data_IF_667135911359
#
_entry.id   IF_667135911359
#
_cell.length_a   1.000
_cell.length_b   1.000
_cell.length_c   1.000
_cell.angle_alpha   90.00
_cell.angle_beta   90.00
_cell.angle_gamma   90.00
#
_symmetry.space_group_name_H-M   'P 1'
#
loop_
_entity.id
_entity.type
_entity.pdbx_description
1 polymer ?
#
# COMPACT_ATOMS: atom_id res chain seq x y z
N UNK A 1 -28.10 4.22 37.36
CA UNK A 1 -27.16 3.82 36.76
C UNK A 1 -27.48 2.83 35.49
N UNK A 2 -28.69 2.05 35.29
CA UNK A 2 -29.38 1.57 34.42
C UNK A 2 -29.80 2.21 33.52
N UNK A 3 -30.31 3.42 33.71
CA UNK A 3 -30.85 4.25 32.61
C UNK A 3 -29.90 5.34 31.74
N UNK A 4 -28.81 5.12 32.62
CA UNK A 4 -27.29 5.91 31.89
C UNK A 4 -26.65 4.84 30.86
N UNK A 5 -26.61 3.59 31.42
CA UNK A 5 -26.44 2.56 30.30
C UNK A 5 -26.89 2.62 29.24
N UNK A 6 -28.11 2.28 29.34
CA UNK A 6 -28.85 2.61 28.69
C UNK A 6 -29.13 3.40 27.59
N UNK A 7 -29.36 4.61 27.86
CA UNK A 7 -29.08 6.14 27.60
C UNK A 7 -27.36 6.14 26.25
N UNK A 8 -26.85 5.83 26.87
CA UNK A 8 -25.44 5.12 26.35
C UNK A 8 -25.44 4.46 25.25
N UNK A 9 -25.81 3.47 25.22
CA UNK A 9 -25.85 2.45 24.48
C UNK A 9 -26.81 3.00 23.21
N UNK A 10 -28.31 3.73 23.78
CA UNK A 10 -28.27 3.90 22.39
C UNK A 10 -28.05 5.41 21.48
N UNK A 11 -27.25 5.86 22.37
CA UNK A 11 -26.69 7.30 21.63
C UNK A 11 -25.51 6.54 20.83
N UNK A 12 -24.42 5.11 21.07
CA UNK A 12 -23.90 4.71 20.52
C UNK A 12 -24.34 3.69 19.36
N UNK A 13 -25.74 3.13 19.44
CA UNK A 13 -26.24 2.87 18.47
C UNK A 13 -26.44 3.90 17.31
N UNK A 14 -27.08 5.06 18.04
CA UNK A 14 -27.75 5.67 16.85
C UNK A 14 -26.15 6.28 16.52
N UNK A 15 -25.36 6.89 16.98
CA UNK A 15 -23.92 7.06 15.88
C UNK A 15 -23.34 6.19 15.07
N UNK A 16 -23.99 4.86 15.44
CA UNK A 16 -23.64 3.81 14.30
C UNK A 16 -24.37 3.85 13.46
N UNK A 17 -25.72 4.10 13.86
CA UNK A 17 -26.64 3.97 12.58
C UNK A 17 -26.38 5.26 11.33
N UNK A 18 -25.77 6.09 11.54
CA UNK A 18 -25.73 7.48 11.16
C UNK A 18 -24.48 7.70 10.39
N UNK A 19 -23.41 7.33 11.05
CA UNK A 19 -22.15 7.12 10.14
C UNK A 19 -21.89 6.54 8.92
N UNK A 20 -21.52 6.91 8.01
CA UNK A 20 -21.37 6.39 6.57
C UNK A 20 -20.25 5.44 6.27
N UNK A 21 -19.08 5.48 7.16
CA UNK A 21 -18.45 4.34 7.26
C UNK A 21 -18.61 3.01 8.05
N UNK A 22 -19.14 3.50 9.09
CA UNK A 22 -19.39 2.64 10.00
C UNK A 22 -20.72 1.64 9.11
N UNK A 23 -21.91 2.19 7.96
CA UNK A 23 -22.90 1.42 7.23
C UNK A 23 -22.08 0.60 6.01
N UNK A 24 -21.11 0.96 5.82
CA UNK A 24 -20.18 0.29 4.73
C UNK A 24 -19.20 -0.69 4.94
N UNK A 25 -18.69 -0.73 6.59
CA UNK A 25 -17.92 -1.85 7.57
C UNK A 25 -19.10 -2.34 7.85
N UNK A 26 -20.12 -2.53 8.13
CA UNK A 26 -21.23 -3.66 8.68
C UNK A 26 -21.28 -4.20 7.27
N UNK A 27 -21.67 -3.24 6.50
CA UNK A 27 -22.06 -4.52 5.15
C UNK A 27 -21.16 -5.00 4.22
N UNK A 28 -19.67 -4.85 4.94
CA UNK A 28 -18.45 -5.71 4.11
C UNK A 28 -18.41 -5.09 2.83
N UNK A 29 -18.52 -3.99 2.68
CA UNK A 29 -18.21 -3.39 1.71
C UNK A 29 -16.85 -2.77 1.53
N UNK A 30 -15.80 -2.49 1.08
CA UNK A 30 -14.88 -1.70 0.56
C UNK A 30 -15.12 0.17 1.25
N UNK A 31 -13.56 0.09 1.98
CA UNK A 31 -14.18 2.00 2.57
C UNK A 31 -13.11 2.93 1.72
N UNK A 32 -13.11 3.33 1.06
CA UNK A 32 -12.24 4.10 0.49
C UNK A 32 -12.21 5.53 0.91
N UNK A 33 -10.76 5.45 1.61
CA UNK A 33 -9.87 6.87 1.87
C UNK A 33 -9.05 7.69 1.32
N UNK A 34 -9.17 9.25 1.05
CA UNK A 34 -8.28 9.72 0.14
C UNK A 34 -7.66 10.65 1.10
N UNK A 35 -6.52 10.45 1.39
CA UNK A 35 -5.22 11.35 1.76
C UNK A 35 -4.38 12.26 0.86
N UNK A 36 -5.04 13.87 1.19
CA UNK A 36 -5.12 14.78 -0.19
C UNK A 36 -3.74 15.65 0.10
N UNK A 37 -2.65 15.43 0.08
CA UNK A 37 -1.35 16.45 0.93
C UNK A 37 -1.54 17.55 -0.69
N UNK A 38 -0.33 18.34 -0.19
CA UNK A 38 -0.57 19.25 -1.52
C UNK A 38 0.44 18.83 -2.79
N UNK A 39 1.03 18.20 -2.71
CA UNK A 39 2.90 17.74 -3.86
C UNK A 39 1.72 15.75 -4.01
N UNK A 40 1.38 14.95 -3.16
CA UNK A 40 0.86 14.24 -3.75
C UNK A 40 -0.14 13.64 -2.66
N UNK A 41 -1.17 12.53 -2.89
CA UNK A 41 -2.39 12.31 -2.10
C UNK A 41 -1.61 10.72 -2.39
N UNK A 42 -2.83 10.22 -1.57
CA UNK A 42 -3.12 8.95 -1.61
C UNK A 42 -4.40 7.80 -1.23
N UNK A 43 -4.95 7.18 -2.10
CA UNK A 43 -6.11 6.51 -1.77
C UNK A 43 -6.02 5.14 -1.03
N UNK A 44 -6.76 5.15 0.32
CA UNK A 44 -6.66 3.73 0.45
C UNK A 44 -8.23 3.19 0.59
N UNK A 45 -7.73 2.06 0.10
CA UNK A 45 -8.95 0.92 0.10
C UNK A 45 -9.43 -0.31 0.81
N UNK A 46 -10.04 -0.06 2.12
CA UNK A 46 -9.48 -0.87 3.35
C UNK A 46 -10.87 -2.02 2.51
N UNK A 47 -10.64 -3.23 2.60
CA UNK A 47 -11.54 -4.46 2.26
C UNK A 47 -11.68 -5.23 3.45
N UNK A 48 -13.09 -5.23 3.95
CA UNK A 48 -13.48 -5.52 5.41
C UNK A 48 -13.38 -7.20 5.51
N UNK A 49 -13.78 -7.65 4.26
CA UNK A 49 -14.10 -9.00 4.24
C UNK A 49 -12.44 -9.93 4.62
N UNK A 50 -11.43 -9.51 3.79
CA UNK A 50 -10.05 -9.97 4.15
C UNK A 50 -9.16 -9.07 4.99
N UNK A 51 -9.72 -8.08 5.38
CA UNK A 51 -8.76 -7.16 6.44
C UNK A 51 -7.25 -6.62 5.44
N UNK A 52 -7.53 -6.32 4.80
CA UNK A 52 -6.55 -5.80 3.94
C UNK A 52 -7.02 -4.44 3.49
N UNK A 53 -5.63 -3.37 3.65
CA UNK A 53 -5.63 -2.25 2.89
C UNK A 53 -4.95 -1.70 1.50
N UNK A 54 -5.54 -1.80 0.43
CA UNK A 54 -4.67 -1.73 -0.73
C UNK A 54 -4.62 0.15 -0.80
N UNK A 55 -3.32 0.58 -0.83
CA UNK A 55 -2.56 1.63 -1.23
C UNK A 55 -2.40 2.17 -2.64
N UNK A 56 -3.18 3.37 -3.08
CA UNK A 56 -2.76 3.67 -4.50
C UNK A 56 -2.36 5.40 -3.93
N UNK A 57 -0.62 5.71 -4.44
CA UNK A 57 -0.38 6.41 -4.54
C UNK A 57 -0.31 7.19 -5.69
N UNK A 58 -0.35 8.76 -5.70
CA UNK A 58 -0.45 9.60 -7.31
C UNK A 58 0.35 10.98 -6.66
N UNK A 59 1.64 11.51 -7.55
CA UNK A 59 1.94 12.28 -7.01
C UNK A 59 1.51 13.31 -8.19
N UNK A 60 0.93 14.80 -7.76
CA UNK A 60 0.56 15.53 -8.39
C UNK A 60 1.17 17.00 -8.41
N UNK A 61 0.75 17.79 -9.06
CA UNK A 61 1.24 19.55 -9.10
C UNK A 61 0.47 20.13 -8.04
N UNK A 62 0.83 20.95 -7.34
CA UNK A 62 0.18 21.84 -6.24
C UNK A 62 -1.27 21.91 -6.70
N UNK A 63 -2.25 21.42 -5.46
CA UNK A 63 -4.20 21.67 -5.79
C UNK A 63 -4.16 23.27 -6.45
N UNK A 64 -4.99 24.03 -7.22
CA UNK A 64 -5.13 25.04 -7.56
C UNK A 64 -5.87 25.35 -6.45
N UNK A 65 -5.84 26.82 -5.99
CA UNK A 65 -6.60 27.47 -5.13
C UNK A 65 -8.32 27.61 -5.34
N UNK A 66 -8.85 27.33 -4.50
CA UNK A 66 -10.52 27.01 -4.57
C UNK A 66 -11.24 25.40 -4.72
N UNK A 67 -10.04 24.32 -5.41
CA UNK A 67 -10.47 23.20 -5.22
C UNK A 67 -10.72 22.28 -3.72
N UNK A 68 -12.52 21.96 -4.04
CA UNK A 68 -13.08 21.25 -2.39
C UNK A 68 -12.36 19.80 -2.68
N UNK A 69 -11.67 19.78 -1.44
CA UNK A 69 -11.30 18.06 -0.99
C UNK A 69 -12.18 16.66 -1.93
N UNK A 70 -13.73 17.15 -1.50
CA UNK A 70 -14.35 16.12 -2.18
C UNK A 70 -13.89 15.74 -3.49
N UNK A 71 -13.62 16.94 -4.45
CA UNK A 71 -13.32 17.31 -6.02
C UNK A 71 -12.16 16.31 -6.03
N UNK A 72 -10.97 16.48 -5.65
CA UNK A 72 -10.09 16.29 -5.60
C UNK A 72 -9.64 14.64 -4.85
N UNK A 73 -10.75 14.04 -4.52
CA UNK A 73 -10.77 12.68 -3.88
C UNK A 73 -11.71 12.11 -4.90
N UNK A 74 -12.58 12.42 -5.57
CA UNK A 74 -13.62 11.47 -6.59
C UNK A 74 -12.09 11.42 -7.73
N UNK A 75 -11.49 12.78 -8.28
CA UNK A 75 -10.58 12.54 -9.15
C UNK A 75 -9.29 11.70 -8.68
N UNK A 76 -8.77 11.04 -7.52
CA UNK A 76 -7.74 10.36 -7.28
C UNK A 76 -8.56 9.20 -7.51
N UNK A 77 -9.83 8.71 -7.08
CA UNK A 77 -10.34 7.73 -7.19
C UNK A 77 -10.42 7.51 -8.59
N UNK A 78 -11.33 8.56 -9.72
CA UNK A 78 -11.24 7.52 -11.36
C UNK A 78 -9.43 7.53 -11.62
N UNK A 79 -8.41 8.17 -11.04
CA UNK A 79 -7.29 8.04 -11.51
C UNK A 79 -6.69 6.65 -11.39
N UNK A 80 -7.14 6.10 -10.10
CA UNK A 80 -7.15 4.64 -9.59
C UNK A 80 -7.78 3.73 -10.29
N UNK A 81 -8.32 4.25 -11.47
CA UNK A 81 -9.77 2.84 -12.07
C UNK A 81 -11.13 2.57 -11.24
N UNK A 82 -11.51 3.25 -10.38
CA UNK A 82 -12.28 3.82 -10.13
C UNK A 82 -13.91 3.37 -11.20
N UNK A 83 -15.13 2.83 -11.11
CA UNK A 83 -15.68 2.41 -11.85
C UNK A 83 -17.10 3.75 -12.05
N UNK A 84 -17.47 4.04 -10.89
CA UNK A 84 -18.56 4.64 -10.59
C UNK A 84 -18.34 6.42 -9.53
N UNK A 85 -19.47 7.02 -9.77
CA UNK A 85 -18.74 8.41 -9.32
C UNK A 85 -19.08 8.37 -7.41
N UNK A 86 -18.41 8.58 -6.85
CA UNK A 86 -18.04 9.15 -5.72
C UNK A 86 -19.23 8.81 -4.24
N UNK A 87 -20.25 7.52 -4.62
CA UNK A 87 -20.78 7.43 -3.43
C UNK A 87 -19.72 6.62 -1.98
N UNK A 88 -19.67 7.52 -1.42
CA UNK A 88 -18.89 7.07 0.31
C UNK A 88 -17.45 6.99 -0.34
N UNK A 89 -16.49 8.19 -1.30
CA UNK A 89 -14.93 8.03 -0.37
C UNK A 89 -15.36 9.22 0.58
N UNK A 90 -13.89 8.83 1.25
CA UNK A 90 -13.93 9.22 2.34
C UNK A 90 -12.65 10.32 2.49
N UNK A 91 -12.75 11.71 2.65
CA UNK A 91 -10.56 12.44 2.19
C UNK A 91 -10.33 13.17 3.68
N UNK A 92 -9.24 13.15 4.18
CA UNK A 92 -8.47 13.70 4.51
C UNK A 92 -7.42 14.83 4.08
N UNK A 93 -7.63 15.92 3.95
CA UNK A 93 -6.67 16.99 3.61
C UNK A 93 -5.48 17.41 4.57
N UNK A 94 -4.47 16.61 4.07
CA UNK A 94 -2.77 17.20 5.17
C UNK A 94 -2.10 18.50 4.96
N UNK A 95 -1.28 19.33 5.40
CA UNK A 95 -1.09 19.89 4.95
C UNK A 95 0.31 19.65 4.20
N UNK A 96 1.03 18.71 4.21
CA UNK A 96 2.07 17.74 3.59
C UNK A 96 1.68 16.93 2.69
N UNK A 97 2.61 16.38 1.81
CA UNK A 97 2.61 15.12 1.45
C UNK A 97 2.11 14.07 3.14
N UNK A 98 1.21 12.99 2.48
CA UNK A 98 1.19 11.59 3.11
C UNK A 98 2.25 10.80 3.50
N UNK A 99 2.53 10.99 4.77
CA UNK A 99 4.01 9.93 4.40
C UNK A 99 3.42 8.75 5.66
N UNK A 100 3.21 7.85 4.37
CA UNK A 100 2.69 6.64 4.54
C UNK A 100 3.60 5.84 5.12
N UNK A 101 5.11 5.70 4.77
CA UNK A 101 6.11 5.00 5.96
C UNK A 101 5.88 5.18 7.58
N UNK A 102 5.76 7.33 8.15
CA UNK A 102 5.64 7.23 9.38
C UNK A 102 4.04 6.54 9.96
N UNK A 103 2.93 7.04 8.72
CA UNK A 103 1.67 5.92 8.67
C UNK A 103 2.05 4.94 9.38
N UNK A 104 2.51 3.89 8.84
CA UNK A 104 2.76 2.54 8.76
C UNK A 104 3.66 2.28 9.79
N UNK A 105 4.95 3.29 10.38
CA UNK A 105 5.72 3.43 12.03
C UNK A 105 4.55 3.08 12.41
N UNK A 106 4.03 4.25 12.87
CA UNK A 106 2.75 4.48 14.01
C UNK A 106 1.76 3.35 14.15
N UNK A 107 0.84 2.87 12.63
CA UNK A 107 0.28 1.72 12.86
C UNK A 107 1.21 0.19 13.24
N UNK A 108 1.89 -0.04 13.32
CA UNK A 108 3.03 -1.11 13.64
C UNK A 108 3.13 -1.09 14.91
N UNK A 109 3.44 0.63 15.41
CA UNK A 109 4.33 0.32 17.11
C UNK A 109 3.28 0.85 17.94
N UNK A 110 1.98 1.09 17.89
CA UNK A 110 1.05 1.58 18.50
C UNK A 110 0.89 0.96 20.07
N UNK A 111 1.25 -0.68 19.35
CA UNK A 111 0.98 -1.80 20.39
C UNK A 111 1.66 -1.58 21.64
N UNK A 112 2.73 -1.31 20.97
CA UNK A 112 4.01 -1.15 21.85
C UNK A 112 4.55 -0.26 22.47
N UNK A 113 4.29 1.21 21.87
CA UNK A 113 3.92 2.47 22.57
C UNK A 113 2.37 3.38 22.10
N UNK A 114 1.49 3.02 23.54
CA UNK A 114 0.18 2.98 23.24
C UNK A 114 0.21 4.74 23.38
N UNK A 115 1.73 5.07 24.05
CA UNK A 115 1.80 6.44 24.13
C UNK A 115 1.47 7.07 22.69
N UNK A 116 1.82 6.84 21.68
CA UNK A 116 1.69 7.12 19.89
C UNK A 116 0.19 7.64 19.84
N UNK A 117 -0.98 6.80 20.37
CA UNK A 117 -2.17 7.00 20.60
C UNK A 117 -2.83 8.21 20.93
N UNK A 118 -2.04 9.12 21.74
CA UNK A 118 -2.11 10.19 22.24
C UNK A 118 -2.41 11.53 21.39
N UNK A 119 -0.93 11.63 20.27
CA UNK A 119 -1.10 12.46 19.17
C UNK A 119 -1.79 12.14 18.36
N UNK A 120 -1.85 10.79 17.77
CA UNK A 120 -2.88 10.79 16.47
C UNK A 120 -4.25 11.30 16.67
N UNK A 121 -4.78 10.87 17.74
CA UNK A 121 -6.46 11.38 18.61
C UNK A 121 -6.39 12.40 18.52
N UNK A 122 -5.46 13.61 19.06
CA UNK A 122 -5.23 14.73 18.81
C UNK A 122 -5.19 15.47 17.56
N UNK A 123 -4.31 14.38 17.07
CA UNK A 123 -4.16 15.11 15.37
C UNK A 123 -5.71 14.68 14.62
N UNK A 124 -6.28 13.77 15.08
CA UNK A 124 -7.56 13.41 14.34
C UNK A 124 -8.75 14.26 14.16
N UNK A 125 -8.58 14.80 15.49
CA UNK A 125 -9.96 16.21 16.45
C UNK A 125 -9.18 17.21 15.71
N UNK A 126 -7.74 17.53 15.44
CA UNK A 126 -7.34 18.55 14.65
C UNK A 126 -8.29 18.64 13.19
N UNK A 127 -8.35 17.70 12.59
CA UNK A 127 -8.83 17.62 11.26
C UNK A 127 -10.37 18.07 11.09
N UNK A 128 -10.96 17.86 12.05
CA UNK A 128 -12.46 18.28 12.03
C UNK A 128 -12.46 19.78 12.03
N UNK A 129 -11.20 20.33 12.87
CA UNK A 129 -12.57 21.73 12.85
C UNK A 129 -11.82 22.67 11.41
N UNK A 130 -10.79 21.95 10.53
CA UNK A 130 -10.09 22.96 9.45
C UNK A 130 -11.43 22.36 7.98
N UNK A 131 -12.38 21.63 7.92
CA UNK A 131 -12.89 21.12 7.10
C UNK A 131 -12.14 20.14 5.79
N UNK A 132 -10.98 20.01 6.58
CA UNK A 132 -10.13 19.34 6.63
C UNK A 132 -10.64 17.49 5.75
N UNK A 133 -11.85 17.27 6.62
CA UNK A 133 -12.04 15.94 6.49
C UNK A 133 -13.59 15.88 6.64
N UNK A 134 -14.44 14.89 5.60
CA UNK A 134 -15.72 14.63 5.68
C UNK A 134 -16.23 13.46 6.31
N UNK A 135 -15.39 13.24 7.37
CA UNK A 135 -15.19 11.95 8.04
C UNK A 135 -15.85 12.50 9.68
N UNK A 136 -17.03 11.69 9.58
CA UNK A 136 -17.77 12.37 12.00
C UNK A 136 -16.77 11.86 12.19
N UNK A 137 -16.68 12.19 14.01
CA UNK A 137 -15.78 11.75 14.86
C UNK A 137 -15.98 10.39 15.19
N UNK A 138 -17.27 10.10 15.06
CA UNK A 138 -17.38 8.42 14.79
C UNK A 138 -16.89 7.70 13.88
N UNK A 139 -17.46 8.45 12.53
CA UNK A 139 -16.49 7.53 11.48
C UNK A 139 -14.78 7.52 11.78
N UNK A 140 -14.11 8.25 11.97
CA UNK A 140 -13.00 8.00 12.48
C UNK A 140 -12.77 7.24 13.95
N UNK A 141 -13.42 7.12 14.94
CA UNK A 141 -13.13 6.05 16.11
C UNK A 141 -13.21 4.56 15.67
N UNK A 142 -14.73 4.43 14.17
CA UNK A 142 -14.28 2.98 13.94
C UNK A 142 -13.72 2.79 12.74
N UNK A 143 -13.12 3.72 12.03
CA UNK A 143 -11.91 3.55 10.88
C UNK A 143 -10.87 3.19 11.96
N UNK A 144 -10.34 3.86 12.80
CA UNK A 144 -9.27 3.58 13.74
C UNK A 144 -9.30 2.14 14.47
N UNK A 145 -10.70 1.98 14.97
CA UNK A 145 -10.65 0.93 15.73
C UNK A 145 -10.32 -0.57 15.09
N UNK A 146 -10.84 -0.46 13.65
CA UNK A 146 -10.67 -1.27 12.61
C UNK A 146 -9.15 -1.41 12.22
N UNK A 147 -8.62 -0.47 11.76
CA UNK A 147 -7.43 -0.39 11.76
C UNK A 147 -6.20 -0.53 12.62
N UNK A 148 -6.66 -0.57 13.98
CA UNK A 148 -5.91 -1.28 15.09
C UNK A 148 -5.79 -3.06 15.16
N UNK A 149 -6.60 -3.12 14.46
CA UNK A 149 -6.11 -4.62 14.14
C UNK A 149 -5.81 -5.25 13.42
N UNK A 150 -5.11 -4.27 12.22
CA UNK A 150 -4.57 -4.10 11.10
C UNK A 150 -2.69 -4.28 11.72
N UNK A 151 -1.68 -5.20 10.46
CA UNK A 151 -0.72 -5.51 10.66
C UNK A 151 -0.46 -4.98 9.13
N UNK A 152 1.45 -4.61 8.91
CA UNK A 152 2.15 -3.90 8.14
C UNK A 152 1.75 -4.91 7.13
N UNK A 153 2.08 -6.25 7.04
CA UNK A 153 1.76 -7.45 5.79
C UNK A 153 0.13 -7.13 5.30
N UNK A 154 -0.42 -6.58 6.17
CA UNK A 154 -2.30 -6.59 5.70
C UNK A 154 -2.20 -4.99 4.69
N UNK A 155 -1.47 -4.65 4.49
CA UNK A 155 -1.19 -3.27 3.56
C UNK A 155 -0.49 -3.39 2.25
N UNK A 156 -1.19 -3.43 0.91
CA UNK A 156 -0.62 -3.77 -0.25
C UNK A 156 -0.34 -2.40 -0.92
N UNK A 157 0.57 -2.04 -1.30
CA UNK A 157 1.15 -1.02 -1.68
C UNK A 157 1.00 -0.97 -3.45
N UNK A 158 0.18 -0.20 -4.16
CA UNK A 158 0.61 -0.12 -5.50
C UNK A 158 0.67 1.40 -5.92
N UNK A 159 1.98 1.74 -6.49
CA UNK A 159 2.42 2.62 -6.92
C UNK A 159 1.87 3.13 -8.45
N UNK A 160 1.08 4.03 -8.70
CA UNK A 160 0.46 4.50 -9.93
C UNK A 160 1.34 5.33 -10.39
N UNK A 161 2.77 5.16 -10.35
CA UNK A 161 3.27 5.93 -11.71
C UNK A 161 3.08 6.50 -12.67
N UNK A 162 2.04 7.24 -13.05
CA UNK A 162 1.30 7.55 -14.51
C UNK A 162 2.74 7.97 -15.11
N UNK A 163 3.20 7.24 -16.05
CA UNK A 163 3.23 8.16 -17.84
C UNK A 163 4.08 9.31 -17.85
N UNK A 164 4.74 9.98 -16.63
CA UNK A 164 5.75 11.15 -16.78
C UNK A 164 7.27 10.68 -16.66
N UNK A 165 7.41 9.44 -16.01
CA UNK A 165 9.12 9.49 -16.03
C UNK A 165 9.42 8.18 -17.10
N UNK A 166 8.96 8.01 -18.56
CA UNK A 166 9.21 7.62 -19.65
C UNK A 166 10.78 8.27 -20.41
N UNK A 167 10.27 9.32 -20.43
CA UNK A 167 11.04 10.56 -20.50
C UNK A 167 12.38 10.96 -20.00
N UNK A 168 12.10 11.19 -18.84
CA UNK A 168 13.18 11.75 -17.76
C UNK A 168 13.84 10.87 -16.67
N UNK A 169 13.54 8.98 -16.71
CA UNK A 169 14.19 8.31 -16.60
C UNK A 169 15.04 7.79 -17.87
N UNK A 170 15.13 7.75 -19.16
CA UNK A 170 15.88 7.22 -19.86
C UNK A 170 17.04 8.03 -20.10
N UNK A 171 17.23 9.51 -19.34
CA UNK A 171 18.47 10.36 -19.44
C UNK A 171 18.77 9.74 -18.12
N UNK A 172 18.40 9.91 -16.70
CA UNK A 172 18.69 9.58 -15.31
C UNK A 172 19.11 8.06 -15.47
N UNK A 173 18.76 6.77 -16.07
CA UNK A 173 19.35 5.96 -15.96
C UNK A 173 20.36 5.12 -16.58
N UNK A 174 21.29 6.77 -17.48
CA UNK A 174 22.73 6.27 -17.34
C UNK A 174 23.77 6.00 -16.40
N UNK A 175 23.00 6.69 -15.42
CA UNK A 175 23.68 7.10 -13.84
C UNK A 175 23.45 6.27 -12.67
N UNK A 176 22.27 5.75 -12.66
CA UNK A 176 22.23 5.20 -11.38
C UNK A 176 22.91 3.93 -11.50
N UNK A 177 23.25 3.12 -10.22
CA UNK A 177 23.61 1.82 -9.98
C UNK A 177 22.44 0.31 -10.57
N UNK A 178 22.71 -0.28 -10.88
CA UNK A 178 22.18 -1.52 -11.17
C UNK A 178 21.05 -1.61 -10.60
N UNK A 179 20.49 -2.18 -10.13
CA UNK A 179 19.05 -2.48 -9.32
C UNK A 179 20.16 -4.14 -8.60
N UNK A 180 20.32 -4.24 -7.73
CA UNK A 180 20.85 -5.05 -6.62
C UNK A 180 19.64 -6.43 -6.64
N UNK A 181 19.99 -7.36 -7.28
CA UNK A 181 18.85 -8.62 -6.77
C UNK A 181 19.22 -10.17 -6.10
N UNK A 182 18.72 -10.49 -5.60
CA UNK A 182 19.18 -12.16 -5.53
C UNK A 182 17.87 -13.27 -6.29
N UNK A 183 18.26 -14.53 -6.36
CA UNK A 183 17.84 -15.49 -6.99
C UNK A 183 17.69 -16.50 -6.21
N UNK A 184 16.64 -17.50 -5.61
CA UNK A 184 16.61 -18.55 -5.21
C UNK A 184 15.81 -19.34 -6.13
N UNK A 185 15.96 -20.55 -6.12
CA UNK A 185 15.60 -21.58 -6.59
C UNK A 185 14.58 -22.71 -5.56
N UNK A 186 13.25 -22.83 -5.47
CA UNK A 186 12.38 -23.71 -4.35
C UNK A 186 11.94 -24.91 -5.49
N UNK A 187 12.15 -24.57 -6.58
CA UNK A 187 10.90 -25.60 -7.26
C UNK A 187 11.91 -26.45 -7.51
N UNK A 188 12.75 -26.88 -7.42
CA UNK A 188 13.74 -28.23 -7.50
C UNK A 188 14.25 -29.07 -9.11
N UNK A 189 13.92 -27.81 -9.82
CA UNK A 189 14.40 -27.37 -11.43
C UNK A 189 15.98 -27.57 -11.11
N UNK A 190 16.61 -28.43 -11.93
CA UNK A 190 18.52 -28.11 -11.88
C UNK A 190 18.29 -26.86 -12.80
N UNK A 191 19.40 -25.69 -12.74
CA UNK A 191 19.67 -24.86 -13.24
C UNK A 191 18.46 -23.25 -13.56
N UNK A 192 17.77 -23.50 -12.47
CA UNK A 192 16.75 -22.78 -12.84
C UNK A 192 17.04 -21.21 -12.46
N UNK A 193 17.84 -20.85 -11.32
CA UNK A 193 18.11 -19.99 -10.72
C UNK A 193 19.21 -19.28 -11.35
N UNK A 194 20.12 -20.26 -12.25
CA UNK A 194 21.24 -20.04 -12.89
C UNK A 194 20.31 -18.99 -14.45
N UNK A 195 19.57 -19.69 -15.04
CA UNK A 195 18.76 -18.98 -16.20
C UNK A 195 18.52 -17.83 -16.45
N UNK A 196 17.71 -17.78 -14.77
CA UNK A 196 16.86 -16.88 -14.75
C UNK A 196 17.93 -15.30 -13.87
N UNK A 197 19.00 -15.52 -13.80
CA UNK A 197 19.91 -14.55 -13.02
C UNK A 197 20.31 -14.05 -14.43
N UNK A 198 20.84 -15.34 -15.61
CA UNK A 198 21.53 -14.59 -16.76
C UNK A 198 20.67 -13.97 -17.52
N UNK A 199 19.08 -13.99 -17.56
CA UNK A 199 18.12 -12.83 -18.14
C UNK A 199 18.08 -11.71 -17.26
N UNK A 200 17.61 -11.76 -16.09
CA UNK A 200 17.51 -10.15 -14.93
C UNK A 200 18.99 -9.46 -15.43
N UNK A 201 20.15 -10.40 -15.52
CA UNK A 201 21.16 -9.63 -15.66
C UNK A 201 21.36 -8.86 -17.41
N UNK A 202 20.62 -9.38 -18.28
CA UNK A 202 20.91 -9.20 -19.98
C UNK A 202 19.88 -7.86 -19.69
N UNK A 203 18.37 -7.80 -18.62
CA UNK A 203 17.58 -6.91 -18.55
C UNK A 203 18.49 -6.05 -17.47
N UNK A 204 19.20 -5.68 -17.26
CA UNK A 204 19.68 -4.71 -16.39
C UNK A 204 20.11 -4.48 -14.60
N UNK A 205 19.64 -6.02 -14.40
CA UNK A 205 20.05 -5.90 -13.02
C UNK A 205 21.04 -6.55 -12.39
N UNK A 206 21.32 -6.09 -11.38
CA UNK A 206 22.72 -6.81 -10.99
C UNK A 206 22.34 -8.19 -9.95
N UNK A 207 22.51 -9.23 -10.46
CA UNK A 207 22.43 -10.78 -9.55
C UNK A 207 23.44 -11.10 -8.64
N UNK A 208 23.21 -10.78 -7.28
CA UNK A 208 24.62 -11.00 -6.60
C UNK A 208 24.57 -11.77 -5.86
N UNK A 209 22.99 -12.51 -5.96
CA UNK A 209 23.30 -13.90 -5.77
C UNK A 209 22.57 -14.88 -6.18
N UNK A 210 22.45 -16.72 -6.64
CA UNK A 210 21.85 -17.24 -7.26
C UNK A 210 22.22 -18.74 -6.93
N UNK A 211 21.18 -19.27 -5.63
CA UNK A 211 21.20 -20.36 -5.28
C UNK A 211 20.08 -21.14 -5.13
N UNK A 212 19.94 -22.46 -4.86
CA UNK A 212 18.77 -23.17 -4.23
C UNK A 212 18.61 -22.78 -2.85
N UNK A 213 17.13 -23.35 -2.76
CA UNK A 213 16.65 -22.36 -1.62
C UNK A 213 16.59 -23.66 -0.67
N UNK A 214 16.26 -23.58 0.29
CA UNK A 214 16.36 -24.84 1.16
C UNK A 214 14.73 -25.57 1.69
N UNK A 215 13.95 -25.18 1.08
CA UNK A 215 12.98 -25.98 0.84
C UNK A 215 12.45 -25.69 -0.45
N UNK A 216 11.69 -26.67 -0.97
CA UNK A 216 10.69 -26.81 -2.05
C UNK A 216 9.26 -25.52 -1.88
N UNK A 217 9.09 -24.88 -3.09
CA UNK A 217 7.91 -23.76 -2.48
C UNK A 217 6.77 -24.46 -3.88
N UNK A 218 5.65 -24.53 -3.84
CA UNK A 218 4.32 -24.19 -4.63
C UNK A 218 4.51 -22.97 -5.42
N UNK A 219 4.99 -22.14 -4.93
CA UNK A 219 4.21 -20.76 -5.17
C UNK A 219 5.44 -20.25 -5.82
N UNK A 220 5.68 -19.03 -6.77
CA UNK A 220 6.76 -18.28 -6.64
C UNK A 220 6.66 -17.06 -6.33
N UNK A 221 7.69 -16.38 -5.53
CA UNK A 221 7.47 -15.15 -4.10
C UNK A 221 8.10 -14.09 -4.52
N UNK A 222 8.55 -13.14 -4.54
CA UNK A 222 9.28 -12.00 -4.53
C UNK A 222 8.90 -11.44 -3.17
N UNK A 223 10.76 -10.74 -2.24
CA UNK A 223 10.72 -10.83 -1.42
C UNK A 223 11.46 -9.39 -1.62
N UNK A 224 10.88 -7.84 -1.20
CA UNK A 224 11.64 -6.79 -1.08
C UNK A 224 12.31 -6.66 0.09
N UNK A 225 13.18 -6.50 0.59
CA UNK A 225 13.88 -5.72 1.50
C UNK A 225 14.68 -4.57 1.93
N UNK A 226 14.35 -3.67 1.24
CA UNK A 226 13.97 -2.00 0.63
C UNK A 226 12.61 -1.52 1.49
N UNK A 227 12.23 -0.31 2.27
CA UNK A 227 11.67 0.03 2.31
C UNK A 227 11.26 0.61 0.91
N UNK A 228 11.66 0.82 -0.20
CA UNK A 228 11.45 0.77 -1.30
C UNK A 228 11.53 -0.39 -2.05
N UNK A 229 10.05 -0.52 -2.67
CA UNK A 229 9.78 -1.46 -3.59
C UNK A 229 9.68 -1.22 -4.77
N UNK A 230 10.64 -0.21 -5.25
CA UNK A 230 10.97 -0.33 -7.14
C UNK A 230 11.87 -0.79 -7.43
N UNK A 231 12.67 -1.53 -7.00
CA UNK A 231 13.41 -2.85 -6.88
C UNK A 231 12.23 -4.44 -7.50
N UNK A 232 11.75 -4.17 -6.61
CA UNK A 232 10.86 -5.18 -6.54
C UNK A 232 9.59 -5.37 -7.40
N UNK A 233 9.16 -4.48 -7.68
CA UNK A 233 8.36 -4.13 -8.50
C UNK A 233 9.23 -4.45 -10.25
N UNK A 234 10.42 -3.55 -10.16
CA UNK A 234 10.74 -3.62 -11.43
C UNK A 234 11.14 -5.49 -11.78
N UNK A 235 11.47 -6.13 -10.86
CA UNK A 235 11.73 -7.56 -10.75
C UNK A 235 10.71 -8.19 -11.06
N UNK A 236 9.24 -7.84 -11.01
CA UNK A 236 8.22 -8.75 -10.98
C UNK A 236 7.90 -8.67 -12.62
N UNK A 237 8.05 -7.15 -13.09
CA UNK A 237 7.67 -7.02 -14.66
C UNK A 237 8.97 -7.48 -15.04
N UNK A 238 10.02 -7.62 -15.00
CA UNK A 238 10.85 -7.95 -16.03
C UNK A 238 10.69 -9.91 -15.92
N UNK A 239 10.14 -10.33 -15.13
CA UNK A 239 10.16 -11.67 -15.36
C UNK A 239 8.36 -12.39 -15.66
N UNK A 240 7.44 -10.69 -15.79
CA UNK A 240 6.33 -11.33 -16.82
C UNK A 240 4.80 -11.97 -14.90
N UNK A 241 5.24 -11.43 -13.83
CA UNK A 241 4.85 -11.96 -13.00
C UNK A 241 3.95 -11.11 -12.41
N UNK A 242 2.76 -10.52 -13.25
CA UNK A 242 2.27 -9.41 -12.94
C UNK A 242 1.10 -9.30 -11.93
N UNK A 243 0.60 -10.66 -12.12
CA UNK A 243 -0.53 -11.47 -10.80
C UNK A 243 0.05 -11.41 -9.90
N UNK A 244 1.88 -11.92 -9.26
CA UNK A 244 2.26 -12.19 -8.10
C UNK A 244 2.18 -11.40 -7.15
N UNK A 245 2.49 -11.66 -5.86
CA UNK A 245 2.13 -10.56 -4.49
C UNK A 245 3.49 -10.60 -4.41
N UNK A 246 4.17 -9.14 -4.26
CA UNK A 246 5.14 -8.63 -3.67
C UNK A 246 4.97 -9.18 -1.76
N UNK A 247 6.04 -9.60 -1.13
CA UNK A 247 6.12 -10.03 0.27
C UNK A 247 7.27 -8.94 0.77
N UNK A 248 6.81 -7.74 1.43
CA UNK A 248 7.83 -6.83 1.89
C UNK A 248 8.54 -7.76 3.33
N UNK A 249 9.59 -8.02 3.60
CA UNK A 249 10.69 -8.49 4.58
C UNK A 249 11.30 -7.75 4.93
N UNK A 250 11.22 -6.08 5.19
CA UNK A 250 12.32 -5.28 5.83
C UNK A 250 12.82 -5.42 7.12
N UNK A 251 13.34 -6.75 7.77
CA UNK A 251 13.58 -7.15 8.92
C UNK A 251 15.21 -7.63 8.31
N UNK A 252 15.00 -8.11 7.06
CA UNK A 252 16.34 -9.21 6.48
C UNK A 252 17.47 -8.49 6.48
N UNK A 253 18.32 -8.78 6.97
CA UNK A 253 19.46 -7.98 6.73
C UNK A 253 20.37 -8.66 5.22
N UNK A 254 19.64 -8.44 4.04
CA UNK A 254 20.36 -8.22 2.61
C UNK A 254 20.47 -6.96 2.00
N UNK A 255 21.70 -6.99 1.40
CA UNK A 255 22.15 -5.12 0.34
C UNK A 255 21.83 -5.48 -0.60
N UNK A 256 20.78 -6.69 -1.21
CA UNK A 256 20.31 -6.37 -2.32
C UNK A 256 18.94 -5.73 -2.23
N UNK A 257 18.26 -5.23 -2.89
CA UNK A 257 16.96 -4.59 -2.70
C UNK A 257 15.75 -5.58 -2.80
N UNK A 258 15.64 -6.71 -3.76
CA UNK A 258 14.73 -7.51 -3.65
C UNK A 258 15.33 -9.13 -3.66
N UNK A 259 14.45 -10.24 -3.76
CA UNK A 259 14.81 -11.53 -3.85
C UNK A 259 13.54 -11.94 -4.31
N UNK A 260 13.97 -13.14 -5.64
CA UNK A 260 12.77 -13.75 -6.08
C UNK A 260 13.47 -15.06 -5.68
N UNK A 261 12.36 -15.91 -5.14
CA UNK A 261 12.28 -17.53 -5.15
C UNK A 261 10.96 -18.05 -6.10
N UNK A 262 12.16 -18.77 -6.91
CA UNK A 262 11.41 -19.60 -8.01
C UNK A 262 10.70 -20.88 -7.62
N UNK A 263 9.02 -20.60 -7.24
CA UNK A 263 8.48 -21.87 -7.00
C UNK A 263 8.30 -22.91 -8.31
N UNK A 264 7.63 -23.83 -8.11
CA UNK A 264 7.28 -24.89 -9.10
C UNK A 264 6.37 -24.44 -10.13
N UNK A 265 5.73 -23.21 -10.05
CA UNK A 265 4.35 -22.24 -10.69
C UNK A 265 5.68 -21.87 -11.74
N UNK A 266 6.66 -21.80 -11.46
CA UNK A 266 7.38 -20.92 -12.26
C UNK A 266 8.05 -21.15 -13.55
N UNK A 267 7.37 -20.70 -14.70
CA UNK A 267 7.61 -21.11 -16.21
C UNK A 267 8.72 -19.48 -16.39
N UNK A 268 9.42 -20.06 -16.58
CA UNK A 268 10.94 -18.83 -17.15
C UNK A 268 9.76 -18.49 -18.77
N UNK A 269 9.61 -17.71 -19.23
CA UNK A 269 8.70 -18.30 -20.39
C UNK A 269 9.25 -17.90 -21.55
N UNK A 270 9.12 -18.85 -22.60
CA UNK A 270 9.82 -18.75 -23.73
C UNK A 270 9.28 -17.39 -24.63
N UNK A 271 10.69 -17.31 -24.69
CA UNK A 271 10.54 -15.42 -25.93
C UNK A 271 8.96 -16.27 -26.59
N UNK A 272 8.23 -15.15 -26.73
CA UNK A 272 7.50 -15.36 -28.33
C UNK A 272 8.38 -14.29 -29.02
N UNK A 273 8.44 -14.88 -30.32
CA UNK A 273 9.05 -14.98 -31.35
C UNK A 273 8.70 -13.48 -31.79
#
# INVERSE_FOLDING_TARGET
>A
MLAAGLGLALSVAALQFFSPASRELMSGRDVRIALLGDRASALLVYHPFSSTVNTFTVSHRKARAGETGWRRAVALEQAAGGTVAGENIFFIALPSAPDMEALWGTLNNWRAQPRLLVPAVSWLFGLRSGSATNLSGFDLFCLTGEFSKLSSSNFILTDISRGTMEAEEREESKLLPAPMVEVFNASGRSGLAAATSKRLRSMGFDVITSKSYPTLEKQTMIHGFSSDTGVALKLREALGLEELEIHVKSSQKSVAGAAVILGRDFEPQKKGR
#
